data_IF_672033503765
#
_entry.id   IF_672033503765
#
_cell.length_a   1.000
_cell.length_b   1.000
_cell.length_c   1.000
_cell.angle_alpha   90.00
_cell.angle_beta   90.00
_cell.angle_gamma   90.00
#
_symmetry.space_group_name_H-M   'P 1'
#
loop_
_entity.id
_entity.type
_entity.pdbx_description
1 polymer ?
#
# COMPACT_ATOMS: atom_id res chain seq x y z
N UNK A 1 -9.08 -13.97 -17.26
CA UNK A 1 -9.52 -13.70 -15.59
C UNK A 1 -10.46 -12.75 -16.19
N UNK A 2 -11.92 -12.99 -15.35
CA UNK A 2 -12.38 -12.31 -14.67
C UNK A 2 -12.54 -11.24 -13.95
N UNK A 3 -12.78 -10.02 -13.70
CA UNK A 3 -12.57 -9.04 -12.43
C UNK A 3 -13.64 -8.37 -12.70
N UNK A 4 -14.79 -8.18 -11.91
CA UNK A 4 -15.30 -6.60 -11.30
C UNK A 4 -15.21 -5.62 -10.51
N UNK A 5 -15.20 -4.32 -11.17
CA UNK A 5 -15.15 -3.40 -10.54
C UNK A 5 -16.66 -3.11 -9.75
N UNK A 6 -16.33 -2.22 -8.76
CA UNK A 6 -17.40 -2.15 -7.74
C UNK A 6 -16.91 -0.29 -7.29
N UNK A 7 -18.72 0.36 -7.12
CA UNK A 7 -18.17 1.32 -6.76
C UNK A 7 -17.73 1.23 -5.52
N UNK A 8 -17.91 2.84 -4.02
CA UNK A 8 -17.40 2.30 -2.77
C UNK A 8 -19.09 2.49 -1.89
N UNK A 9 -20.43 1.49 -2.37
CA UNK A 9 -21.06 1.11 -1.94
C UNK A 9 -21.51 -0.36 -2.28
N UNK A 10 -20.67 -1.08 -2.46
CA UNK A 10 -20.40 -1.99 -2.91
C UNK A 10 -21.39 -3.19 -4.31
N UNK A 11 -22.21 -1.54 -5.44
CA UNK A 11 -22.08 -1.61 -6.44
C UNK A 11 -21.54 -2.08 -7.45
N UNK A 12 -22.07 -2.77 -8.22
CA UNK A 12 -20.98 -3.61 -9.19
C UNK A 12 -21.37 -2.49 -10.70
N UNK A 13 -20.19 -1.79 -11.04
CA UNK A 13 -19.97 -1.20 -11.92
C UNK A 13 -19.75 -1.61 -13.83
N UNK A 14 -19.19 -2.83 -13.32
CA UNK A 14 -18.66 -3.47 -14.87
C UNK A 14 -18.00 -4.50 -14.72
N UNK A 15 -18.10 -5.32 -15.58
CA UNK A 15 -17.44 -6.91 -15.60
C UNK A 15 -16.08 -6.96 -16.65
N UNK A 16 -14.79 -7.00 -16.26
CA UNK A 16 -13.93 -6.54 -17.15
C UNK A 16 -12.97 -7.71 -17.81
N UNK A 17 -12.07 -7.72 -18.56
CA UNK A 17 -11.35 -9.09 -18.67
C UNK A 17 -9.89 -8.25 -19.31
N UNK A 18 -9.30 -8.22 -18.12
CA UNK A 18 -7.96 -7.56 -18.48
C UNK A 18 -6.67 -8.00 -19.86
N UNK A 19 -6.43 -7.20 -20.35
CA UNK A 19 -5.88 -7.98 -21.17
C UNK A 19 -3.75 -8.17 -20.75
N UNK A 20 -3.33 -8.62 -21.83
CA UNK A 20 -1.63 -8.95 -21.56
C UNK A 20 -1.14 -7.84 -21.02
N UNK A 21 -1.22 -6.48 -21.47
CA UNK A 21 -0.61 -5.58 -20.75
C UNK A 21 -0.81 -4.83 -19.52
N UNK A 22 -1.68 -6.09 -18.25
CA UNK A 22 -2.22 -5.84 -17.20
C UNK A 22 -1.13 -6.25 -16.44
N UNK A 23 -1.13 -5.02 -15.49
CA UNK A 23 0.17 -5.85 -14.56
C UNK A 23 0.13 -5.77 -12.62
N UNK A 24 0.74 -6.31 -12.33
CA UNK A 24 0.52 -5.57 -10.96
C UNK A 24 1.71 -5.78 -10.23
N UNK A 25 2.47 -5.00 -9.61
CA UNK A 25 3.54 -4.46 -9.05
C UNK A 25 3.36 -4.31 -7.23
N UNK A 26 3.98 -5.39 -6.75
CA UNK A 26 3.83 -4.94 -5.00
C UNK A 26 5.28 -5.01 -4.39
N UNK A 27 5.79 -3.85 -3.63
CA UNK A 27 7.07 -3.98 -3.08
C UNK A 27 6.72 -3.93 -1.49
N UNK A 28 7.95 -4.69 -1.03
CA UNK A 28 8.06 -4.35 0.41
C UNK A 28 8.20 -3.19 0.46
N UNK A 29 6.85 -2.91 1.44
CA UNK A 29 6.87 -1.84 2.85
C UNK A 29 6.88 -0.37 1.34
N UNK A 30 6.66 -1.07 0.35
CA UNK A 30 6.55 0.65 -0.88
C UNK A 30 5.09 0.18 -1.79
N UNK A 31 5.34 0.36 -2.96
CA UNK A 31 3.69 0.56 -3.94
C UNK A 31 3.38 -0.67 -4.14
N UNK A 32 1.95 -0.87 -3.83
CA UNK A 32 1.19 -1.48 -4.60
C UNK A 32 0.08 -1.33 -5.62
N UNK A 33 0.40 -1.78 -6.88
CA UNK A 33 -0.18 -0.97 -8.10
C UNK A 33 -0.91 -2.33 -8.74
N UNK A 34 -2.20 -2.21 -9.01
CA UNK A 34 -2.92 -2.99 -10.11
C UNK A 34 -3.06 -2.12 -10.88
N UNK A 35 -2.34 -2.29 -12.55
CA UNK A 35 -1.95 -1.53 -13.52
C UNK A 35 -3.20 -2.34 -14.24
N UNK A 36 -4.18 -2.06 -15.07
CA UNK A 36 -4.93 -2.89 -15.76
C UNK A 36 -5.51 -2.24 -17.22
N UNK A 37 -4.95 -2.52 -18.09
CA UNK A 37 -5.58 -2.62 -19.53
C UNK A 37 -7.34 -3.15 -20.02
N UNK A 38 -7.95 -2.96 -20.55
CA UNK A 38 -9.14 -3.36 -20.88
C UNK A 38 -10.06 -2.35 -21.66
N UNK A 39 -10.82 -3.23 -22.86
CA UNK A 39 -11.55 -2.94 -23.46
C UNK A 39 -13.46 -3.39 -23.41
N UNK A 40 -13.86 -2.23 -23.39
CA UNK A 40 -15.25 -2.90 -23.37
C UNK A 40 -16.16 -2.08 -24.67
N UNK A 41 -17.22 -2.49 -24.74
CA UNK A 41 -18.16 -2.05 -25.90
C UNK A 41 -19.40 -1.50 -25.59
N UNK A 42 -19.23 -0.89 -24.61
CA UNK A 42 -19.95 0.66 -23.71
C UNK A 42 -19.31 1.36 -22.98
N UNK A 43 -19.36 2.32 -23.26
CA UNK A 43 -18.79 3.70 -22.13
C UNK A 43 -19.43 3.21 -20.52
N UNK A 44 -18.53 3.02 -19.44
CA UNK A 44 -18.78 3.09 -17.88
C UNK A 44 -18.08 4.50 -17.45
N UNK A 45 -18.81 4.97 -16.23
CA UNK A 45 -18.18 5.93 -15.78
C UNK A 45 -17.93 5.26 -14.12
N UNK A 46 -16.26 5.80 -13.97
CA UNK A 46 -16.16 5.44 -12.66
C UNK A 46 -15.61 6.43 -11.91
N UNK A 47 -15.57 6.37 -10.45
CA UNK A 47 -15.32 7.20 -9.93
C UNK A 47 -14.18 6.87 -9.07
N UNK A 48 -13.64 8.22 -8.22
CA UNK A 48 -12.45 7.73 -7.01
C UNK A 48 -13.15 7.37 -5.98
N UNK A 49 -12.63 6.48 -5.75
CA UNK A 49 -12.71 5.08 -4.77
C UNK A 49 -13.54 4.05 -5.12
N UNK A 50 -13.81 3.84 -6.16
CA UNK A 50 -14.30 2.85 -6.99
C UNK A 50 -12.98 1.55 -6.98
N UNK A 51 -13.33 0.73 -6.82
CA UNK A 51 -12.55 -0.84 -6.60
C UNK A 51 -12.51 -2.12 -6.99
N UNK A 52 -11.60 -2.58 -6.90
CA UNK A 52 -11.28 -4.06 -7.22
C UNK A 52 -10.35 -4.87 -6.37
N UNK A 53 -11.56 -6.31 -6.10
CA UNK A 53 -10.85 -7.07 -5.11
C UNK A 53 -10.04 -7.97 -6.15
N UNK A 54 -8.66 -8.48 -5.66
CA UNK A 54 -7.81 -9.19 -6.64
C UNK A 54 -6.42 -9.96 -5.66
N UNK A 55 -6.61 -11.18 -5.35
CA UNK A 55 -5.97 -12.20 -4.64
C UNK A 55 -5.99 -11.80 -3.28
N UNK A 56 -7.30 -11.41 -2.86
CA UNK A 56 -7.62 -11.46 -1.41
C UNK A 56 -7.58 -9.99 -0.79
N UNK A 57 -6.71 -9.14 -1.76
CA UNK A 57 -6.49 -7.55 -1.79
C UNK A 57 -7.41 -6.97 -2.33
N UNK A 58 -7.75 -5.35 -1.74
CA UNK A 58 -8.49 -4.54 -2.21
C UNK A 58 -7.78 -3.31 -2.73
N UNK A 59 -8.35 -3.04 -4.50
CA UNK A 59 -7.79 -1.91 -4.79
C UNK A 59 -7.81 -0.96 -5.33
N UNK A 60 -8.53 0.53 -4.60
CA UNK A 60 -8.70 1.45 -5.13
C UNK A 60 -8.50 2.29 -6.23
N UNK A 61 -9.68 2.35 -7.24
CA UNK A 61 -9.42 4.04 -8.02
C UNK A 61 -9.15 5.37 -7.42
N UNK A 62 -7.41 5.68 -7.59
CA UNK A 62 -7.57 6.89 -6.72
C UNK A 62 -7.37 8.63 -7.55
N UNK A 63 -7.68 8.36 -9.09
CA UNK A 63 -7.09 9.17 -9.25
C UNK A 63 -7.88 9.39 -11.11
N UNK A 64 -8.25 10.38 -11.63
CA UNK A 64 -9.25 10.25 -12.67
C UNK A 64 -8.41 10.02 -13.66
N UNK A 65 -9.28 9.21 -14.61
CA UNK A 65 -8.81 8.73 -16.23
C UNK A 65 -9.63 9.00 -16.98
N UNK A 66 -8.72 9.00 -18.27
CA UNK A 66 -9.74 9.52 -19.54
C UNK A 66 -9.40 8.29 -20.68
N UNK A 67 -10.66 7.46 -21.01
CA UNK A 67 -11.07 6.25 -22.09
C UNK A 67 -10.61 6.88 -23.00
N UNK A 68 -10.13 6.08 -23.75
CA UNK A 68 -10.11 6.02 -25.17
C UNK A 68 -10.78 5.22 -26.54
N UNK A 69 -11.36 6.01 -27.03
CA UNK A 69 -13.01 6.01 -27.78
C UNK A 69 -12.11 4.76 -28.92
N UNK A 70 -12.02 4.26 -29.35
CA UNK A 70 -11.75 3.05 -30.57
C UNK A 70 -12.19 3.62 -32.15
N UNK A 71 -13.75 2.87 -31.27
CA UNK A 71 -14.89 2.90 -32.61
C UNK A 71 -16.00 3.34 -31.77
N UNK A 72 -17.28 3.47 -32.51
CA UNK A 72 -18.89 3.84 -32.11
C UNK A 72 -18.77 3.17 -31.03
N UNK A 73 -18.33 1.55 -30.58
CA UNK A 73 -18.88 0.95 -29.62
C UNK A 73 -17.76 0.21 -28.79
N UNK A 74 -16.60 0.66 -29.27
CA UNK A 74 -15.57 0.17 -28.61
C UNK A 74 -14.65 1.32 -27.82
N UNK A 75 -14.61 0.99 -26.48
CA UNK A 75 -13.51 2.20 -25.44
C UNK A 75 -12.65 0.97 -24.50
N UNK A 76 -11.30 2.02 -24.90
CA UNK A 76 -10.17 1.61 -24.15
C UNK A 76 -9.75 2.00 -22.69
N UNK A 77 -9.69 1.28 -21.82
CA UNK A 77 -8.96 1.91 -20.70
C UNK A 77 -8.09 1.38 -19.75
N UNK A 78 -7.07 1.91 -19.95
CA UNK A 78 -6.09 2.15 -18.98
C UNK A 78 -5.84 2.48 -17.45
N UNK A 79 -6.11 1.88 -16.77
CA UNK A 79 -6.33 2.03 -15.20
C UNK A 79 -5.01 2.05 -14.22
N UNK A 80 -4.77 2.33 -13.52
CA UNK A 80 -3.91 2.06 -12.14
C UNK A 80 -5.20 2.07 -10.83
N UNK A 81 -4.75 1.01 -10.40
CA UNK A 81 -5.63 0.88 -9.04
C UNK A 81 -4.34 0.80 -8.44
N UNK A 82 -4.93 0.98 -7.12
CA UNK A 82 -3.61 1.34 -5.68
C UNK A 82 -4.00 0.37 -4.67
N UNK A 83 -3.38 -0.25 -3.88
CA UNK A 83 -3.59 -1.21 -2.93
C UNK A 83 -3.36 0.16 -1.92
N UNK A 84 -3.22 -0.66 -0.39
CA UNK A 84 -3.84 0.16 0.73
C UNK A 84 -2.01 0.57 1.08
N UNK A 85 -0.62 -0.08 0.71
CA UNK A 85 0.38 0.58 0.87
C UNK A 85 0.80 1.96 0.28
N UNK A 86 0.46 1.82 -1.14
CA UNK A 86 0.42 3.06 -2.11
C UNK A 86 -1.16 4.28 -1.52
N UNK A 87 -1.51 3.81 -0.86
CA UNK A 87 -2.99 4.96 -0.07
C UNK A 87 -2.01 5.61 1.25
N UNK A 88 -1.20 4.52 1.86
CA UNK A 88 -0.35 5.66 2.93
C UNK A 88 0.27 6.62 2.42
N UNK A 89 0.80 6.98 1.36
CA UNK A 89 1.46 7.89 0.81
C UNK A 89 0.75 9.40 0.27
N UNK A 90 -0.37 8.91 0.06
CA UNK A 90 -1.79 10.02 0.09
C UNK A 90 -2.29 10.75 1.36
N UNK A 91 -2.23 10.17 2.40
CA UNK A 91 -2.49 10.97 3.69
C UNK A 91 -1.67 11.30 3.99
N UNK A 92 -1.76 12.74 4.76
CA UNK A 92 -1.32 13.36 6.26
C UNK A 92 -0.94 12.48 7.12
N UNK A 93 -0.52 12.14 8.49
CA UNK A 93 -0.64 12.12 10.03
C UNK A 93 -1.21 13.59 10.28
N UNK A 94 -2.86 13.60 11.08
CA UNK A 94 -3.41 14.82 11.57
C UNK A 94 -3.70 14.10 13.02
N UNK A 95 -3.46 15.22 13.89
CA UNK A 95 -4.00 14.93 15.35
C UNK A 95 -5.13 16.34 15.31
N UNK A 96 -6.43 15.61 15.78
CA UNK A 96 -7.16 16.81 15.88
C UNK A 96 -7.10 17.19 17.55
N UNK A 97 -7.43 18.84 17.71
CA UNK A 97 -7.05 19.31 18.57
C UNK A 97 -8.12 20.62 18.52
N UNK A 98 -9.38 20.24 19.81
CA UNK A 98 -10.34 21.57 19.35
C UNK A 98 -11.24 21.35 18.24
N UNK A 99 -10.98 20.50 17.41
CA UNK A 99 -12.04 20.14 16.49
C UNK A 99 -11.13 20.91 15.20
N UNK A 100 -9.98 21.11 15.34
CA UNK A 100 -8.89 21.70 14.09
C UNK A 100 -8.00 20.20 13.86
N UNK A 101 -8.02 20.10 13.10
CA UNK A 101 -7.00 19.28 12.09
C UNK A 101 -5.08 19.76 12.25
N UNK A 102 -4.34 19.53 12.93
CA UNK A 102 -2.70 20.24 13.30
C UNK A 102 -1.80 18.95 12.58
N UNK A 103 -1.51 19.31 11.37
CA UNK A 103 -0.01 18.18 10.55
C UNK A 103 0.71 18.56 11.64
N UNK A 104 1.62 18.97 12.55
CA UNK A 104 2.72 19.31 12.95
C UNK A 104 2.32 19.67 14.36
N UNK A 105 3.12 18.46 15.29
CA UNK A 105 3.25 18.61 16.73
C UNK A 105 4.04 17.39 16.63
N UNK A 106 4.49 16.92 18.14
CA UNK A 106 5.28 15.89 18.34
C UNK A 106 4.27 15.16 19.51
N UNK A 107 4.62 14.10 19.63
CA UNK A 107 3.62 13.23 19.98
C UNK A 107 4.94 11.93 20.89
N UNK A 108 5.07 11.72 22.18
CA UNK A 108 5.82 11.04 23.12
C UNK A 108 4.85 10.37 23.93
N UNK A 109 4.77 8.75 22.93
CA UNK A 109 4.09 7.68 23.43
C UNK A 109 4.32 6.58 23.01
N UNK A 110 3.96 5.65 23.37
CA UNK A 110 4.15 3.99 22.81
C UNK A 110 3.71 3.78 21.41
N UNK A 111 4.16 3.04 20.93
CA UNK A 111 4.13 2.32 19.72
C UNK A 111 2.95 2.53 19.07
N UNK A 112 2.17 1.55 19.91
CA UNK A 112 1.05 1.40 19.90
C UNK A 112 0.05 2.45 19.73
N UNK A 113 0.32 3.70 20.35
CA UNK A 113 -0.59 5.21 19.86
C UNK A 113 -0.30 5.58 18.86
N UNK A 114 0.76 5.60 18.60
CA UNK A 114 1.03 6.14 17.07
C UNK A 114 0.99 5.33 16.10
N UNK A 115 0.29 3.92 16.04
CA UNK A 115 0.17 3.27 15.27
C UNK A 115 -1.66 3.47 14.58
N UNK A 116 -1.90 3.80 16.16
CA UNK A 116 -3.81 3.57 16.13
C UNK A 116 -3.46 5.14 15.44
N UNK A 117 -2.85 5.88 16.01
CA UNK A 117 -3.46 7.57 15.27
C UNK A 117 -3.15 7.38 13.58
N UNK A 118 -2.27 6.47 12.97
CA UNK A 118 -2.10 6.60 12.09
C UNK A 118 -3.27 5.49 11.31
N UNK A 119 -3.81 4.70 11.94
CA UNK A 119 -5.10 3.92 11.26
C UNK A 119 -6.05 4.94 11.54
N UNK A 120 -6.34 5.92 12.28
CA UNK A 120 -7.67 6.72 12.37
C UNK A 120 -7.58 7.56 11.12
N UNK A 121 -6.35 8.26 10.86
CA UNK A 121 -5.74 9.33 9.81
C UNK A 121 -6.21 8.19 8.43
N UNK A 122 -5.93 7.22 8.36
CA UNK A 122 -6.42 6.15 7.10
C UNK A 122 -7.37 6.44 6.83
N UNK A 123 -8.38 5.92 7.82
CA UNK A 123 -9.73 5.44 7.58
C UNK A 123 -10.83 6.92 7.25
N UNK A 124 -10.16 7.83 8.13
CA UNK A 124 -10.80 9.48 8.05
C UNK A 124 -10.56 9.75 6.65
N UNK A 125 -9.28 9.52 5.97
CA UNK A 125 -8.76 9.95 5.01
C UNK A 125 -9.23 9.32 3.53
N UNK A 126 -9.88 7.95 4.18
CA UNK A 126 -10.39 7.20 3.06
C UNK A 126 -11.99 7.34 3.07
N UNK A 127 -12.26 8.32 3.62
CA UNK A 127 -14.38 8.87 4.14
C UNK A 127 -15.12 8.16 4.88
N UNK A 128 -14.18 7.10 5.60
CA UNK A 128 -14.62 5.70 6.65
C UNK A 128 -15.36 4.91 5.79
N UNK A 129 -14.74 4.39 4.50
CA UNK A 129 -15.44 3.75 3.66
C UNK A 129 -14.50 2.12 4.00
N UNK A 130 -13.63 2.59 5.05
CA UNK A 130 -12.65 1.50 5.03
C UNK A 130 -12.62 1.40 6.83
N UNK A 131 -12.36 -0.30 7.40
CA UNK A 131 -12.32 -0.39 9.06
C UNK A 131 -11.11 -0.69 9.16
N UNK A 132 -9.92 0.09 8.82
CA UNK A 132 -8.28 -0.57 9.26
C UNK A 132 -8.50 -0.47 10.90
N UNK A 133 -7.60 -1.84 11.30
CA UNK A 133 -6.84 -2.03 12.24
C UNK A 133 -5.86 -1.77 12.65
N UNK A 134 -5.60 -1.84 14.29
CA UNK A 134 -3.96 -1.94 14.45
C UNK A 134 -3.71 -4.11 15.04
N UNK A 135 -3.02 -4.56 14.18
CA UNK A 135 -2.49 -6.30 14.81
C UNK A 135 -1.76 -5.82 15.71
N UNK A 136 -0.16 -6.70 15.61
CA UNK A 136 0.90 -6.78 15.95
C UNK A 136 1.73 -5.86 16.15
N UNK A 137 2.16 -5.25 17.24
CA UNK A 137 2.96 -3.57 17.77
C UNK A 137 3.86 -4.24 18.56
N UNK A 138 5.38 -4.13 18.05
CA UNK A 138 6.21 -4.30 18.85
C UNK A 138 6.97 -2.88 19.37
N UNK A 139 7.02 -3.23 20.67
CA UNK A 139 7.88 -2.07 22.04
C UNK A 139 6.42 -1.58 22.80
N UNK A 140 6.95 -1.30 24.13
CA UNK A 140 6.09 -0.81 24.95
C UNK A 140 6.53 0.09 25.56
N UNK A 141 7.65 0.91 25.35
CA UNK A 141 8.32 2.01 25.78
C UNK A 141 7.88 3.29 24.99
N UNK A 142 7.91 4.38 25.52
CA UNK A 142 7.42 5.76 24.82
C UNK A 142 8.64 6.15 23.73
N UNK A 143 8.11 5.96 22.56
CA UNK A 143 8.89 6.81 21.74
C UNK A 143 9.24 8.58 21.29
N UNK A 144 9.64 8.86 20.75
CA UNK A 144 9.29 10.50 20.72
C UNK A 144 9.73 10.58 18.73
N UNK A 145 8.19 10.83 18.19
CA UNK A 145 7.98 11.07 16.61
C UNK A 145 7.50 12.64 16.41
N UNK A 146 8.15 13.36 15.92
CA UNK A 146 8.02 15.11 15.36
C UNK A 146 7.05 14.88 13.49
N UNK A 147 5.67 15.20 13.76
CA UNK A 147 4.85 14.51 12.90
C UNK A 147 5.01 16.76 12.14
N UNK A 148 5.63 16.87 11.35
CA UNK A 148 5.91 18.06 10.92
C UNK A 148 5.37 17.59 9.03
N UNK A 149 3.91 17.80 9.21
CA UNK A 149 3.40 17.70 7.32
C UNK A 149 3.76 16.01 7.09
N UNK A 150 4.18 15.03 7.70
CA UNK A 150 4.46 13.31 7.36
C UNK A 150 3.63 13.11 6.69
N UNK A 151 3.00 11.97 5.34
CA UNK A 151 2.70 11.51 5.14
C UNK A 151 2.59 10.13 6.22
N UNK A 152 1.49 8.99 6.38
CA UNK A 152 1.21 8.19 6.65
C UNK A 152 2.08 6.96 6.60
N UNK A 153 3.01 6.51 5.65
CA UNK A 153 4.01 5.73 4.90
C UNK A 153 5.74 6.41 5.58
N UNK A 154 6.01 7.78 5.91
CA UNK A 154 6.90 8.05 6.34
C UNK A 154 7.03 7.58 8.01
N UNK A 155 5.86 8.39 8.28
CA UNK A 155 5.91 7.58 10.02
C UNK A 155 5.36 6.69 10.23
N UNK A 156 5.36 5.75 9.60
CA UNK A 156 4.88 4.31 9.59
C UNK A 156 6.81 3.62 9.19
N UNK A 157 7.47 4.20 8.87
CA UNK A 157 8.97 4.13 8.58
C UNK A 157 9.72 3.98 9.66
N UNK A 158 9.71 5.40 9.91
CA UNK A 158 10.35 6.27 11.46
C UNK A 158 10.02 5.26 12.51
N UNK A 159 8.54 5.19 12.43
CA UNK A 159 8.15 4.31 14.27
C UNK A 159 8.99 2.81 14.12
N UNK A 160 8.62 1.91 12.99
CA UNK A 160 9.55 0.70 12.67
C UNK A 160 10.93 0.83 12.78
N UNK A 161 11.47 1.53 12.34
CA UNK A 161 12.90 2.04 12.64
C UNK A 161 13.30 2.18 14.25
N UNK A 162 12.63 2.78 14.52
CA UNK A 162 12.75 2.97 16.43
C UNK A 162 12.79 2.27 17.49
N UNK A 163 11.71 1.56 16.89
CA UNK A 163 11.13 -0.03 17.58
C UNK A 163 12.32 -1.26 16.94
N UNK A 164 13.09 -1.11 16.07
CA UNK A 164 13.36 -2.07 15.49
C UNK A 164 12.58 -3.43 14.61
N UNK A 165 11.56 -3.11 13.89
CA UNK A 165 10.68 -3.65 13.66
C UNK A 165 10.79 -3.79 12.21
N UNK A 166 9.79 -3.98 11.41
CA UNK A 166 9.11 -3.87 10.26
C UNK A 166 7.60 -3.60 10.30
N UNK A 167 6.96 -2.56 9.06
CA UNK A 167 5.33 -2.77 9.28
C UNK A 167 5.11 -3.63 7.41
N UNK A 168 3.50 -4.04 7.60
CA UNK A 168 2.90 -4.95 6.64
C UNK A 168 1.60 -4.40 7.24
N UNK A 169 0.45 -4.90 6.24
CA UNK A 169 -0.85 -4.57 6.15
C UNK A 169 -0.98 -6.22 5.33
N UNK A 170 -1.89 -6.64 6.12
CA UNK A 170 -2.71 -7.95 6.00
C UNK A 170 -3.91 -8.08 5.81
N UNK A 171 -4.59 -7.33 4.93
CA UNK A 171 -6.26 -7.15 4.85
C UNK A 171 -6.25 -5.77 4.95
N UNK A 172 -6.83 -5.64 5.97
CA UNK A 172 -7.13 -4.46 6.75
C UNK A 172 -6.66 -4.14 7.99
N UNK A 173 -5.49 -5.15 8.23
CA UNK A 173 -4.76 -5.18 9.78
C UNK A 173 -3.34 -4.40 9.73
N UNK A 174 -2.89 -3.33 9.92
CA UNK A 174 -1.88 -2.77 9.41
C UNK A 174 -1.08 -3.19 11.23
N UNK A 175 0.14 -3.70 10.98
CA UNK A 175 1.01 -4.53 12.07
C UNK A 175 2.53 -3.82 11.82
N UNK A 176 2.77 -3.62 12.90
CA UNK A 176 4.54 -3.09 12.96
C UNK A 176 5.35 -3.96 14.35
N UNK A 177 5.93 -4.84 13.63
CA UNK A 177 6.25 -5.98 14.38
C UNK A 177 7.94 -6.99 13.63
N UNK A 178 8.30 -8.02 14.02
CA UNK A 178 8.51 -9.18 13.18
C UNK A 178 8.02 -9.42 11.98
N UNK A 179 8.41 -9.50 10.94
CA UNK A 179 7.51 -9.87 9.57
C UNK A 179 8.09 -11.35 9.45
N UNK A 180 8.58 -12.43 10.53
CA UNK A 180 8.81 -14.04 10.37
C UNK A 180 7.25 -14.37 10.03
N UNK A 181 7.03 -14.78 8.71
CA UNK A 181 6.08 -15.29 8.37
C UNK A 181 6.62 -17.00 7.90
N UNK A 182 5.87 -18.06 8.11
CA UNK A 182 5.63 -19.47 7.33
C UNK A 182 7.16 -20.08 7.63
N UNK A 183 6.92 -21.36 6.69
CA UNK A 183 8.18 -22.08 6.95
C UNK A 183 9.53 -21.65 6.53
N UNK A 184 10.74 -21.85 6.87
CA UNK A 184 11.90 -21.60 6.09
C UNK A 184 11.91 -22.16 4.82
N UNK A 185 12.23 -21.13 3.68
CA UNK A 185 12.09 -21.84 2.25
C UNK A 185 13.19 -21.82 1.63
N UNK A 186 13.79 -23.17 1.59
CA UNK A 186 15.04 -23.16 1.27
C UNK A 186 14.93 -23.05 -0.84
N UNK A 187 15.44 -22.11 -1.08
CA UNK A 187 15.70 -21.79 -2.74
C UNK A 187 16.65 -22.19 -3.57
N UNK A 188 16.55 -22.73 -4.61
CA UNK A 188 17.72 -23.63 -5.63
C UNK A 188 17.06 -24.03 -7.01
N UNK A 189 18.06 -23.97 -7.47
CA UNK A 189 17.69 -24.28 -8.85
C UNK A 189 16.99 -25.36 -9.37
N UNK A 190 15.77 -25.47 -9.89
CA UNK A 190 14.51 -26.33 -9.81
C UNK A 190 13.54 -26.37 -8.35
N UNK A 191 13.78 -25.49 -7.54
CA UNK A 191 13.30 -25.00 -6.45
C UNK A 191 12.74 -23.65 -6.18
N UNK A 192 12.01 -23.18 -7.49
CA UNK A 192 11.65 -21.91 -7.15
C UNK A 192 12.52 -20.41 -7.91
N UNK A 193 14.17 -21.04 -7.64
CA UNK A 193 14.93 -19.89 -7.79
C UNK A 193 15.27 -20.53 -9.73
N UNK A 194 15.33 -19.53 -10.23
CA UNK A 194 15.24 -19.09 -11.90
C UNK A 194 16.80 -18.64 -12.44
N UNK A 195 16.98 -17.55 -11.45
CA UNK A 195 18.65 -16.89 -12.11
C UNK A 195 18.82 -16.24 -10.60
N UNK A 196 20.27 -16.19 -10.49
CA UNK A 196 21.24 -15.65 -9.19
C UNK A 196 21.84 -14.92 -9.82
N UNK A 197 21.90 -13.86 -9.83
CA UNK A 197 23.00 -12.96 -10.67
C UNK A 197 23.81 -12.57 -9.02
N UNK A 198 24.97 -12.59 -9.20
CA UNK A 198 25.95 -11.93 -8.23
C UNK A 198 26.46 -10.50 -8.26
N UNK A 199 25.80 -9.65 -8.13
CA UNK A 199 26.01 -8.32 -8.18
C UNK A 199 27.83 -7.90 -7.73
N UNK A 200 28.28 -7.25 -8.52
CA UNK A 200 30.02 -6.59 -7.88
C UNK A 200 29.97 -5.47 -7.41
N UNK A 201 29.74 -5.63 -6.08
CA UNK A 201 30.14 -4.71 -5.19
C UNK A 201 30.98 -3.55 -5.33
N UNK A 202 30.19 -2.27 -6.71
CA UNK A 202 31.08 -1.38 -6.71
C UNK A 202 31.64 -0.66 -5.39
N UNK A 203 32.99 -0.86 -5.71
CA UNK A 203 34.05 0.01 -4.56
C UNK A 203 33.85 -1.00 -3.13
N UNK A 204 33.67 -2.28 -3.06
CA UNK A 204 34.02 -3.28 -1.81
C UNK A 204 35.19 -2.90 -1.55
N UNK A 205 35.99 -2.00 -0.83
CA UNK A 205 37.46 -2.07 -0.25
C UNK A 205 37.59 -3.37 0.50
N UNK A 206 38.42 -4.54 0.28
CA UNK A 206 38.18 -5.50 1.06
C UNK A 206 39.63 -5.02 2.04
N UNK A 207 39.38 -5.21 3.39
CA UNK A 207 40.59 -4.85 4.21
C UNK A 207 41.33 -6.15 4.63
N UNK A 208 42.09 -6.77 4.24
CA UNK A 208 42.57 -7.97 4.34
C UNK A 208 43.54 -8.47 5.71
N UNK A 209 43.82 -6.58 6.19
CA UNK A 209 44.23 -6.59 7.48
C UNK A 209 43.93 -5.27 8.78
N UNK A 210 43.73 -5.64 9.78
CA UNK A 210 43.25 -4.64 10.44
C UNK A 210 44.81 -4.24 11.29
N UNK A 211 44.88 -3.00 11.42
CA UNK A 211 46.60 -2.79 12.73
C UNK A 211 45.62 -2.17 13.98
#
# INVERSE_FOLDING_TARGET
MLLTIFDRYNQKRADICPNENSTQSKEVQGDNILALSFTLYEHITLDVNDYIDFHSERYWLMERYSPKQKSSIEWEYNLNFYGVESLLKRFLVLKTVDGENEPVFTLTAPPLEHVKLIVECLNEGMGKITDFKVGAITGTENIVVDYEGKYLDEALKEIAEKVGAEWWIEGQTLNVSRCEHGEEVTLGYGKGLTELEKDQADNAKFYTRLF
#
